data_IF_771130637538
#
_entry.id   IF_771130637538
#
_cell.length_a   1.000
_cell.length_b   1.000
_cell.length_c   1.000
_cell.angle_alpha   90.00
_cell.angle_beta   90.00
_cell.angle_gamma   90.00
#
_symmetry.space_group_name_H-M   'P 1'
#
loop_
_entity.id
_entity.type
_entity.pdbx_description
1 polymer ?
#
# COMPACT_ATOMS: atom_id res chain seq x y z
N UNK A 1 0.12 5.06 6.30
CA UNK A 1 1.56 5.15 6.21
C UNK A 1 2.11 6.04 7.36
N UNK A 2 2.49 5.91 8.11
CA UNK A 2 2.78 6.85 9.68
C UNK A 2 4.03 7.84 8.84
N UNK A 3 4.38 7.85 7.88
CA UNK A 3 5.17 9.25 7.63
C UNK A 3 5.06 9.56 6.10
N UNK A 4 4.46 8.90 5.29
CA UNK A 4 3.59 9.17 3.84
C UNK A 4 3.58 11.05 3.64
N UNK A 5 4.40 11.50 2.31
CA UNK A 5 4.37 12.61 2.43
C UNK A 5 3.13 12.79 1.47
N UNK A 6 2.18 11.47 0.87
CA UNK A 6 0.94 11.54 -0.23
C UNK A 6 -0.13 11.85 0.54
N UNK A 7 -1.17 12.83 0.03
CA UNK A 7 -2.40 12.92 0.85
C UNK A 7 -3.04 12.51 0.98
N UNK A 8 -3.68 12.18 1.73
CA UNK A 8 -4.39 10.99 2.28
C UNK A 8 -5.70 10.46 1.19
N UNK A 9 -6.19 11.66 0.71
CA UNK A 9 -6.98 11.07 -1.03
C UNK A 9 -5.78 9.84 -1.82
N UNK A 10 -4.76 10.28 -2.54
CA UNK A 10 -4.03 9.46 -2.61
C UNK A 10 -3.54 8.47 -2.02
N UNK A 11 -3.39 8.10 -0.58
CA UNK A 11 -3.23 7.15 -0.18
C UNK A 11 -4.15 5.83 0.02
N UNK A 12 -5.64 7.00 0.14
CA UNK A 12 -6.49 5.55 -0.32
C UNK A 12 -7.17 5.40 -1.25
N UNK A 13 -6.37 6.07 -2.65
CA UNK A 13 -6.58 5.04 -4.19
C UNK A 13 -5.79 4.40 -4.44
N UNK A 14 -4.95 4.35 -3.16
CA UNK A 14 -3.15 3.62 -3.82
C UNK A 14 -3.86 2.08 -2.91
N UNK A 15 -4.59 2.33 -1.59
CA UNK A 15 -5.16 1.15 -1.25
C UNK A 15 -6.06 0.31 -1.62
N UNK A 16 -7.21 1.12 -2.15
CA UNK A 16 -7.96 0.85 -3.14
C UNK A 16 -7.55 -0.18 -4.29
N UNK A 17 -6.81 0.47 -5.01
CA UNK A 17 -5.71 -0.33 -6.49
C UNK A 17 -4.74 -1.20 -5.76
N UNK A 18 -4.66 -1.16 -4.58
CA UNK A 18 -3.81 -2.75 -4.42
C UNK A 18 -4.55 -3.75 -3.52
N UNK A 19 -5.37 -3.15 -2.61
CA UNK A 19 -7.03 -4.38 -2.81
C UNK A 19 -7.32 -5.00 -3.69
N UNK A 20 -7.90 -4.22 -4.92
CA UNK A 20 -8.33 -4.97 -6.15
C UNK A 20 -7.68 -5.63 -6.88
N UNK A 21 -6.02 -5.68 -6.55
CA UNK A 21 -5.16 -6.57 -7.54
C UNK A 21 -4.59 -5.81 -8.72
N UNK A 22 -4.60 -4.72 -8.16
CA UNK A 22 -3.85 -3.66 -10.00
C UNK A 22 -2.64 -4.22 -9.45
N UNK A 23 -2.32 -3.60 -11.22
CA UNK A 23 -0.04 -3.10 -10.52
C UNK A 23 -0.32 -2.02 -10.39
N UNK A 24 1.01 -1.74 -9.42
CA UNK A 24 1.39 -0.32 -9.27
C UNK A 24 1.54 0.51 -10.51
N UNK A 25 1.75 0.09 -11.61
CA UNK A 25 2.22 0.80 -12.62
C UNK A 25 0.75 1.42 -12.79
N UNK A 26 -0.51 0.21 -13.06
CA UNK A 26 -1.75 0.94 -13.65
C UNK A 26 -2.22 2.04 -12.16
N UNK A 27 -2.04 1.95 -10.85
CA UNK A 27 -2.43 2.44 -10.64
C UNK A 27 -1.27 4.36 -10.40
N UNK A 28 -0.28 3.92 -10.73
CA UNK A 28 0.24 5.42 -10.26
C UNK A 28 -0.23 6.12 -11.68
N UNK A 29 -0.73 5.48 -12.44
CA UNK A 29 -1.03 6.46 -13.94
C UNK A 29 -2.66 7.27 -13.60
N UNK A 30 -3.57 6.23 -12.67
CA UNK A 30 -5.18 6.88 -12.49
C UNK A 30 -4.66 7.49 -11.28
N UNK A 31 -3.78 7.11 -10.14
CA UNK A 31 -3.94 8.50 -9.05
C UNK A 31 -2.59 9.36 -8.82
N UNK A 32 -2.04 9.75 -10.19
CA UNK A 32 -1.54 10.71 -10.96
C UNK A 32 0.07 10.87 -9.66
N UNK A 33 0.39 9.83 -9.75
CA UNK A 33 2.10 9.68 -8.58
C UNK A 33 3.02 9.42 -9.34
N UNK A 34 4.06 9.11 -8.77
CA UNK A 34 4.87 8.46 -9.94
C UNK A 34 4.96 7.52 -9.77
N UNK A 35 5.47 6.35 -10.77
CA UNK A 35 6.08 4.80 -10.94
C UNK A 35 6.46 4.29 -9.67
N UNK A 36 7.51 4.92 -9.28
CA UNK A 36 8.01 4.52 -8.47
C UNK A 36 7.72 4.77 -6.72
N UNK A 37 7.27 5.96 -6.98
CA UNK A 37 6.15 6.15 -5.55
C UNK A 37 5.07 4.84 -5.18
N UNK A 38 4.34 4.64 -6.50
CA UNK A 38 3.09 3.58 -6.53
C UNK A 38 3.83 2.25 -6.10
N UNK A 39 5.03 2.16 -6.67
CA UNK A 39 5.50 0.89 -6.26
C UNK A 39 6.03 0.11 -5.06
N UNK A 40 6.65 1.70 -4.62
CA UNK A 40 7.21 1.48 -3.16
C UNK A 40 6.21 1.42 -1.91
N UNK A 41 5.01 2.02 -2.72
CA UNK A 41 3.85 2.32 -1.30
C UNK A 41 3.40 0.48 -1.57
N UNK A 42 2.99 -0.26 -2.65
CA UNK A 42 2.67 -1.41 -2.50
C UNK A 42 3.51 -2.67 -1.88
N UNK A 43 4.97 -2.01 -1.80
CA UNK A 43 5.76 -3.09 -1.40
C UNK A 43 5.49 -2.80 -0.02
N UNK A 44 5.46 -1.26 0.73
CA UNK A 44 4.93 -0.96 2.11
C UNK A 44 3.92 -1.44 2.91
N UNK A 45 2.83 -1.70 1.76
CA UNK A 45 1.33 -2.24 2.18
C UNK A 45 1.63 -4.19 2.45
N UNK A 46 2.71 -4.69 1.63
CA UNK A 46 2.71 -5.95 1.50
C UNK A 46 3.35 -6.33 3.15
N UNK A 47 4.34 -5.38 3.71
CA UNK A 47 5.34 -5.36 4.56
C UNK A 47 4.27 -5.15 5.90
N UNK A 48 3.77 -4.36 5.68
CA UNK A 48 2.81 -4.09 7.00
C UNK A 48 1.72 -5.31 6.72
N UNK A 49 1.23 -5.48 5.88
CA UNK A 49 0.14 -6.87 6.00
C UNK A 49 0.71 -7.89 6.74
N UNK A 50 1.95 -8.41 6.42
CA UNK A 50 2.76 -9.33 6.65
C UNK A 50 3.32 -9.08 8.39
N UNK A 51 3.19 -8.17 8.60
CA UNK A 51 4.34 -7.57 10.05
C UNK A 51 2.56 -7.60 11.07
N UNK A 52 1.70 -7.33 10.76
CA UNK A 52 -0.04 -7.76 10.84
C UNK A 52 -0.33 -9.20 11.19
N UNK A 53 -0.15 -9.77 10.29
CA UNK A 53 -0.31 -11.02 10.47
C UNK A 53 0.63 -12.44 11.74
N UNK A 54 1.64 -12.23 11.04
CA UNK A 54 2.92 -12.34 12.08
C UNK A 54 2.40 -12.16 13.53
N UNK A 55 2.08 -10.84 14.17
CA UNK A 55 1.73 -10.39 15.35
C UNK A 55 0.21 -11.38 15.79
N UNK A 56 -0.19 -11.41 14.77
CA UNK A 56 -1.79 -12.14 15.31
C UNK A 56 -1.31 -13.14 15.49
N UNK A 57 -0.64 -13.94 14.58
CA UNK A 57 -0.20 -15.53 14.96
C UNK A 57 0.20 -15.61 15.96
N UNK A 58 1.43 -14.76 17.28
CA UNK A 58 1.91 -15.05 18.05
C UNK A 58 1.15 -14.99 19.06
N UNK A 59 -0.16 -13.89 19.17
CA UNK A 59 -1.03 -13.72 19.93
C UNK A 59 -2.25 -14.84 19.71
N UNK A 60 -2.59 -15.46 19.11
CA UNK A 60 -3.31 -16.41 18.75
C UNK A 60 -3.11 -18.31 19.08
N UNK A 61 -1.63 -17.74 19.30
CA UNK A 61 -0.69 -19.24 19.52
C UNK A 61 -0.57 -19.72 21.00
#
# INVERSE_FOLDING_TARGET
>A
MKRSKLSQEKQFKLIEHFSAGTTARTASVLVKVNKTTASYYFLRLRELIFEYEKEEEVFNG
#
